data_IF_685861772078
#
_entry.id   IF_685861772078
#
_cell.length_a   1.000
_cell.length_b   1.000
_cell.length_c   1.000
_cell.angle_alpha   90.00
_cell.angle_beta   90.00
_cell.angle_gamma   90.00
#
_symmetry.space_group_name_H-M   'P 1'
#
loop_
_entity.id
_entity.type
_entity.pdbx_description
1 polymer ?
#
# COMPACT_ATOMS: atom_id res chain seq x y z
N UNK A 1 8.81 11.54 4.09
CA UNK A 1 7.06 11.85 4.80
C UNK A 1 6.36 12.64 4.07
N UNK A 2 6.97 14.38 3.84
CA UNK A 2 5.87 15.23 3.71
C UNK A 2 5.09 15.25 2.26
N UNK A 3 5.73 14.27 1.15
CA UNK A 3 5.08 14.10 0.50
C UNK A 3 3.87 12.60 0.23
N UNK A 4 4.33 11.78 1.12
CA UNK A 4 3.65 10.69 1.29
C UNK A 4 2.85 11.06 1.97
N UNK A 5 2.96 11.41 3.31
CA UNK A 5 1.39 11.83 4.32
C UNK A 5 0.26 12.12 3.79
N UNK A 6 0.40 13.21 2.65
CA UNK A 6 -0.69 13.76 2.00
C UNK A 6 -1.52 12.89 1.01
N UNK A 7 -0.72 11.99 0.41
CA UNK A 7 -1.01 10.89 -0.41
C UNK A 7 -1.97 10.16 -0.10
N UNK A 8 -1.40 9.73 1.36
CA UNK A 8 -2.12 8.67 2.26
C UNK A 8 -3.40 9.20 3.06
N UNK A 9 -3.68 10.20 3.18
CA UNK A 9 -4.41 10.93 3.92
C UNK A 9 -5.82 10.80 2.69
N UNK A 10 -5.23 11.56 1.50
CA UNK A 10 -6.34 11.44 0.57
C UNK A 10 -6.96 10.26 0.30
N UNK A 11 -6.01 9.01 -0.04
CA UNK A 11 -5.99 7.55 -0.48
C UNK A 11 -7.44 6.94 1.11
N UNK A 12 -6.82 7.24 2.03
CA UNK A 12 -7.27 7.61 3.69
C UNK A 12 -8.82 7.99 3.43
N UNK A 13 -9.04 9.20 2.85
CA UNK A 13 -10.48 10.07 2.94
C UNK A 13 -10.98 9.38 1.65
N UNK A 14 -11.21 8.85 0.63
CA UNK A 14 -11.48 8.33 -0.91
C UNK A 14 -11.90 9.51 -0.98
N UNK A 15 -10.72 10.49 -1.09
CA UNK A 15 -10.64 11.37 -2.36
C UNK A 15 -9.73 11.13 -3.83
N UNK A 16 -8.70 9.60 -3.30
CA UNK A 16 -8.38 9.45 -4.19
C UNK A 16 -8.67 7.32 -4.22
N UNK A 17 -8.33 6.97 -4.78
CA UNK A 17 -8.64 5.16 -4.52
C UNK A 17 -7.29 4.74 -4.59
N UNK A 18 -6.39 4.82 -5.53
CA UNK A 18 -4.93 4.42 -5.41
C UNK A 18 -3.70 5.70 -5.43
N UNK A 19 -2.84 5.18 -4.28
CA UNK A 19 -1.52 5.59 -4.47
C UNK A 19 -0.46 5.27 -5.21
N UNK A 20 0.69 6.24 -5.57
CA UNK A 20 2.02 5.63 -6.00
C UNK A 20 2.82 6.14 -5.32
N UNK A 21 3.86 5.88 -4.51
CA UNK A 21 4.92 6.60 -3.79
C UNK A 21 6.08 5.57 -4.41
N UNK A 22 7.18 6.80 -4.69
CA UNK A 22 8.38 6.84 -5.13
C UNK A 22 9.59 7.51 -3.90
N UNK A 23 10.24 6.40 -3.36
CA UNK A 23 11.39 6.96 -2.86
C UNK A 23 13.07 6.28 -2.93
N UNK A 24 13.87 6.80 -2.55
CA UNK A 24 15.21 5.78 -2.77
C UNK A 24 14.92 4.48 -3.03
N UNK A 25 14.85 3.48 -1.55
CA UNK A 25 14.35 2.12 -1.54
C UNK A 25 13.01 1.72 -1.54
N UNK A 26 11.95 2.87 -1.57
CA UNK A 26 10.61 2.85 -0.93
C UNK A 26 10.41 2.40 0.47
N UNK A 27 11.07 1.95 0.84
CA UNK A 27 10.83 1.60 2.44
C UNK A 27 10.20 2.62 3.31
N UNK A 28 10.58 4.05 3.14
CA UNK A 28 10.76 4.85 4.19
C UNK A 28 9.37 5.53 3.52
N UNK A 29 8.37 5.46 2.40
CA UNK A 29 7.38 5.60 2.03
C UNK A 29 6.17 4.66 2.12
N UNK A 30 6.11 3.36 2.29
CA UNK A 30 5.85 2.48 2.83
C UNK A 30 5.39 2.32 4.68
N UNK A 31 6.69 2.75 5.24
CA UNK A 31 6.43 2.80 6.52
C UNK A 31 5.97 3.98 6.83
N UNK A 32 5.83 5.07 6.09
CA UNK A 32 4.95 6.23 6.25
C UNK A 32 3.60 6.20 5.99
N UNK A 33 3.16 5.76 4.97
CA UNK A 33 2.30 5.73 4.17
C UNK A 33 0.91 4.59 5.34
N UNK A 34 1.82 3.92 6.02
CA UNK A 34 0.65 2.42 6.41
C UNK A 34 0.98 3.22 8.15
N UNK A 35 1.56 4.30 8.62
CA UNK A 35 1.05 4.96 9.86
C UNK A 35 -0.48 6.14 9.85
N UNK A 36 -1.25 5.62 8.37
CA UNK A 36 -2.47 6.54 7.98
C UNK A 36 -3.16 5.49 8.38
N UNK A 37 -4.52 5.45 9.22
CA UNK A 37 -5.26 4.32 8.94
C UNK A 37 -6.01 4.37 7.98
N UNK A 38 -6.35 3.15 7.55
CA UNK A 38 -7.25 2.63 6.36
C UNK A 38 -6.25 2.89 5.17
N UNK A 39 -5.19 2.92 5.06
CA UNK A 39 -4.32 3.15 4.05
C UNK A 39 -3.19 1.61 4.27
N UNK A 40 -3.36 0.70 3.13
CA UNK A 40 -2.37 -0.51 2.76
C UNK A 40 -1.35 -0.33 2.29
N UNK A 41 -0.30 0.12 2.50
CA UNK A 41 1.03 0.60 1.80
C UNK A 41 1.88 -0.59 1.22
N UNK A 42 2.09 -1.45 -0.08
CA UNK A 42 2.71 -2.96 0.04
C UNK A 42 4.00 -1.80 -0.59
N UNK A 43 5.74 -2.48 -0.17
CA UNK A 43 6.47 -2.18 -0.67
C UNK A 43 6.96 -3.39 -1.67
N UNK A 44 7.16 -2.86 -3.25
CA UNK A 44 6.94 -3.42 -4.20
C UNK A 44 7.99 -3.78 -5.23
N UNK A 45 8.60 -4.93 -5.71
CA UNK A 45 9.73 -5.27 -6.49
C UNK A 45 9.59 -6.17 -7.47
N UNK A 46 8.26 -6.63 -7.42
CA UNK A 46 7.93 -7.70 -8.35
C UNK A 46 6.71 -7.62 -8.70
N UNK A 47 6.22 -8.28 -10.01
CA UNK A 47 4.45 -8.02 -10.68
C UNK A 47 3.88 -8.99 -10.37
N UNK A 48 3.81 -9.95 -9.28
CA UNK A 48 3.25 -11.00 -8.65
C UNK A 48 2.59 -10.06 -7.97
N UNK A 49 3.48 -9.32 -6.74
CA UNK A 49 3.31 -8.64 -5.31
C UNK A 49 2.56 -7.41 -5.76
N UNK A 50 3.01 -7.11 -7.14
CA UNK A 50 2.14 -5.70 -7.84
C UNK A 50 0.54 -6.02 -7.78
N UNK A 51 -0.05 -6.96 -8.56
CA UNK A 51 -1.11 -7.15 -8.46
C UNK A 51 -2.20 -7.75 -7.41
N UNK A 52 -1.02 -8.86 -7.00
CA UNK A 52 -1.61 -10.07 -5.67
C UNK A 52 -1.83 -9.12 -4.43
N UNK A 53 -1.43 -8.21 -4.51
CA UNK A 53 -1.68 -7.59 -2.95
C UNK A 53 -2.95 -6.60 -2.86
N UNK A 54 -3.38 -6.49 -4.32
CA UNK A 54 -4.62 -5.57 -4.62
C UNK A 54 -5.69 -6.57 -4.48
N UNK A 55 -5.42 -7.69 -5.18
CA UNK A 55 -6.01 -8.80 -5.48
C UNK A 55 -6.27 -9.56 -3.86
N UNK A 56 -5.87 -9.60 -2.78
CA UNK A 56 -5.49 -10.62 -1.44
C UNK A 56 -6.02 -9.85 0.06
N UNK A 57 -5.04 -8.15 -0.16
CA UNK A 57 -4.54 -7.70 0.51
C UNK A 57 -5.93 -6.09 0.73
N UNK A 58 -6.39 -6.35 -0.81
CA UNK A 58 -6.81 -4.29 -1.01
C UNK A 58 -5.90 -3.39 -1.22
N UNK A 59 -4.66 -3.75 -1.17
CA UNK A 59 -3.94 -2.74 -1.00
C UNK A 59 -3.85 -1.33 -2.43
N UNK A 60 -4.09 -0.50 -1.47
CA UNK A 60 -4.41 0.90 -2.04
C UNK A 60 -3.03 2.18 -2.00
N UNK A 61 -1.99 1.76 -2.11
CA UNK A 61 -0.86 2.15 -1.97
C UNK A 61 0.56 1.47 -2.61
N UNK A 62 1.11 1.32 -3.55
CA UNK A 62 2.38 1.24 -3.75
C UNK A 62 3.55 1.91 -3.85
N UNK A 63 4.31 1.48 -3.05
CA UNK A 63 5.59 1.59 -2.74
C UNK A 63 7.11 1.49 -3.77
N UNK A 64 7.63 2.06 -4.46
CA UNK A 64 8.59 1.92 -5.59
C UNK A 64 10.09 2.30 -5.32
N UNK A 65 11.37 1.16 -5.28
CA UNK A 65 12.20 2.25 -4.88
C UNK A 65 13.05 2.66 -6.07
N UNK A 66 13.11 3.67 -6.33
CA UNK A 66 13.51 4.82 -7.53
C UNK A 66 15.06 4.32 -7.34
N UNK A 67 15.40 3.89 -6.62
CA UNK A 67 17.10 3.40 -6.92
C UNK A 67 17.55 2.34 -7.00
N UNK A 68 16.56 1.02 -6.49
CA UNK A 68 16.33 -0.36 -6.76
C UNK A 68 15.62 -0.77 -7.66
N UNK A 69 14.58 -0.27 -7.86
CA UNK A 69 13.83 -0.66 -9.53
C UNK A 69 14.04 0.01 -10.52
N UNK A 70 14.05 -0.65 -12.06
CA UNK A 70 14.73 -0.28 -13.05
C UNK A 70 13.14 0.66 -13.60
N UNK A 71 13.68 1.36 -14.46
CA UNK A 71 12.07 2.38 -14.77
C UNK A 71 11.24 1.43 -15.59
N UNK A 72 11.16 0.54 -16.37
CA UNK A 72 10.51 0.11 -17.38
C UNK A 72 9.58 -1.37 -16.32
N UNK A 73 10.46 -1.63 -14.99
CA UNK A 73 9.75 -2.48 -14.01
C UNK A 73 8.88 -1.64 -13.50
N UNK A 74 9.38 -0.90 -12.79
CA UNK A 74 8.36 0.25 -12.12
C UNK A 74 7.16 0.14 -12.92
N UNK A 75 7.21 0.59 -14.48
CA UNK A 75 6.30 0.99 -15.39
C UNK A 75 5.49 -0.18 -15.03
N UNK A 76 5.63 -1.23 -15.32
CA UNK A 76 4.63 -2.52 -15.83
C UNK A 76 4.45 -2.71 -14.10
N UNK A 77 4.96 -2.35 -12.76
CA UNK A 77 4.61 -2.90 -11.59
C UNK A 77 3.47 -1.86 -11.50
N UNK A 78 3.38 -0.58 -11.77
CA UNK A 78 2.27 0.64 -11.72
C UNK A 78 1.04 -0.01 -12.47
N UNK A 79 1.47 -0.80 -13.77
CA UNK A 79 0.33 -1.15 -14.38
C UNK A 79 -0.48 -2.45 -14.16
N UNK A 80 0.21 -3.56 -13.55
CA UNK A 80 -0.34 -4.50 -12.62
C UNK A 80 -1.37 -4.07 -11.63
N UNK A 81 -0.54 -3.53 -10.68
CA UNK A 81 -1.28 -2.74 -9.55
C UNK A 81 -2.76 -2.05 -9.75
N UNK A 82 -2.79 -1.18 -10.78
CA UNK A 82 -3.48 -0.34 -11.48
C UNK A 82 -4.91 -1.20 -11.96
N UNK A 83 -4.27 -2.13 -12.72
CA UNK A 83 -5.45 -2.70 -13.59
C UNK A 83 -6.52 -4.07 -12.57
N UNK A 84 -5.20 -4.84 -11.50
CA UNK A 84 -6.23 -5.59 -10.42
C UNK A 84 -7.13 -4.87 -9.33
N UNK A 85 -7.95 -5.82 -9.31
CA UNK A 85 -9.12 -5.73 -8.48
C UNK A 85 -9.07 -6.45 -7.65
N UNK A 86 -10.01 -5.94 -6.32
CA UNK A 86 -9.85 -6.99 -5.43
C UNK A 86 -10.63 -8.28 -5.03
N UNK A 87 -10.77 -9.01 -4.94
CA UNK A 87 -10.79 -10.27 -5.38
C UNK A 87 -11.85 -10.93 -4.44
N UNK A 88 -12.55 -9.90 -3.96
CA UNK A 88 -13.21 -10.65 -1.94
C UNK A 88 -13.75 -11.54 -2.09
N UNK A 89 -13.03 -12.31 -1.87
CA UNK A 89 -12.77 -14.13 -1.35
C UNK A 89 -12.86 -13.85 -0.08
N UNK A 90 -13.77 -14.99 0.60
CA UNK A 90 -14.30 -15.41 2.18
C UNK A 90 -12.36 -14.91 3.01
N UNK A 91 -11.15 -15.80 2.34
CA UNK A 91 -10.18 -15.52 3.41
C UNK A 91 -9.60 -14.61 3.34
N UNK A 92 -9.64 -13.57 1.84
CA UNK A 92 -9.27 -12.19 2.08
C UNK A 92 -10.24 -10.89 2.99
N UNK A 93 -11.25 -11.05 3.01
CA UNK A 93 -12.06 -9.94 3.52
C UNK A 93 -11.99 -10.90 4.96
N UNK A 94 -11.87 -11.65 5.41
CA UNK A 94 -11.69 -12.21 6.54
C UNK A 94 -10.15 -11.29 7.47
N UNK A 95 -8.88 -11.64 6.63
CA UNK A 95 -7.62 -10.90 6.49
C UNK A 95 -7.70 -9.48 6.44
N UNK A 96 -8.15 -8.58 5.69
CA UNK A 96 -8.67 -7.38 5.63
C UNK A 96 -9.18 -6.67 7.05
N UNK A 97 -10.46 -7.33 7.55
CA UNK A 97 -11.03 -7.23 8.61
C UNK A 97 -10.18 -7.42 10.02
N UNK A 98 -8.52 -8.52 10.12
CA UNK A 98 -7.88 -8.71 11.03
C UNK A 98 -7.17 -7.19 10.90
N UNK A 99 -6.21 -6.77 9.92
CA UNK A 99 -6.06 -6.16 9.43
C UNK A 99 -6.51 -4.05 9.93
N UNK A 100 -7.72 -4.29 9.74
CA UNK A 100 -8.48 -2.91 10.05
C UNK A 100 -8.56 -3.31 11.78
N UNK A 101 -8.90 -3.90 12.38
CA UNK A 101 -8.62 -4.43 14.14
C UNK A 101 -7.80 -3.78 14.63
N UNK A 102 -6.30 -3.67 13.95
CA UNK A 102 -5.03 -3.60 14.24
C UNK A 102 -4.78 -2.11 14.26
N UNK A 103 -5.49 -1.29 13.61
CA UNK A 103 -5.50 0.18 13.57
C UNK A 103 -6.41 1.21 14.81
N UNK A 104 -7.47 0.22 14.82
CA UNK A 104 -8.05 0.71 16.20
C UNK A 104 -7.81 0.26 17.67
N UNK A 105 -7.19 -0.92 17.45
CA UNK A 105 -6.48 -1.20 18.97
C UNK A 105 -5.31 -0.02 19.88
N UNK A 106 -5.63 0.52 20.90
CA UNK A 106 -5.36 1.17 21.68
C UNK A 106 -3.72 0.65 21.39
N UNK A 107 -2.75 1.55 20.92
CA UNK A 107 -1.17 1.11 20.99
C UNK A 107 -1.10 0.83 22.88
N UNK A 108 -0.74 -0.28 23.11
CA UNK A 108 -0.18 -0.32 24.76
C UNK A 108 1.35 0.71 24.80
N UNK A 109 0.94 1.92 24.84
CA UNK A 109 2.04 2.47 25.03
C UNK A 109 2.87 2.03 25.99
N UNK A 110 3.94 0.87 26.05
CA UNK A 110 4.71 -0.14 27.14
C UNK A 110 5.81 1.02 26.73
N UNK A 111 5.77 1.89 27.70
CA UNK A 111 7.64 2.40 28.14
C UNK A 111 8.60 3.15 27.07
#
# INVERSE_FOLDING_TARGET
>A
PDFVIPLAQAVAAGTLERGVAICGSGVGASICANKIPGVRAGLIHDHFSAGQGVEDDHMNVICIGGRTVGSSVAWDLVQAFLAAEFSHAPRHLRRLSKVARLETQPTRANV
#
